data_IF_954276894861
#
_entry.id   IF_954276894861
#
_cell.length_a   1.000
_cell.length_b   1.000
_cell.length_c   1.000
_cell.angle_alpha   90.00
_cell.angle_beta   90.00
_cell.angle_gamma   90.00
#
_symmetry.space_group_name_H-M   'P 1'
#
loop_
_entity.id
_entity.type
_entity.pdbx_description
1 polymer ?
#
# COMPACT_ATOMS: atom_id res chain seq x y z
N UNK A 1 14.93 12.83 14.15
CA UNK A 1 14.36 11.90 12.82
C UNK A 1 14.73 10.50 13.09
N UNK A 2 15.76 10.15 12.89
CA UNK A 2 16.42 8.60 12.52
C UNK A 2 15.97 8.08 13.14
N UNK A 3 15.84 8.62 14.58
CA UNK A 3 15.25 8.00 15.71
C UNK A 3 14.11 7.71 15.85
N UNK A 4 13.17 8.24 15.11
CA UNK A 4 11.62 8.04 15.43
C UNK A 4 11.64 6.70 14.01
N UNK A 5 12.25 6.97 12.92
CA UNK A 5 12.20 6.29 11.72
C UNK A 5 12.77 4.54 12.29
N UNK A 6 13.53 4.67 12.79
CA UNK A 6 14.34 3.52 13.78
C UNK A 6 12.84 2.57 14.85
N UNK A 7 12.80 3.03 15.30
CA UNK A 7 11.00 2.90 16.12
C UNK A 7 10.33 2.24 15.48
N UNK A 8 9.80 3.08 14.40
CA UNK A 8 8.60 2.92 13.73
C UNK A 8 9.23 1.40 12.63
N UNK A 9 10.41 1.54 12.17
CA UNK A 9 10.87 0.37 11.48
C UNK A 9 11.07 -0.97 12.63
N UNK A 10 11.24 -0.69 14.12
CA UNK A 10 11.34 -2.40 14.74
C UNK A 10 10.37 -2.28 15.50
N UNK A 11 9.14 -1.54 15.51
CA UNK A 11 7.68 -1.59 15.30
C UNK A 11 7.00 -2.49 14.76
N UNK A 12 7.22 -2.41 12.98
CA UNK A 12 6.89 -3.65 12.23
C UNK A 12 7.57 -4.72 12.00
N UNK A 13 8.89 -4.85 12.34
CA UNK A 13 9.63 -6.21 11.96
C UNK A 13 8.69 -6.88 12.94
N UNK A 14 7.70 -6.64 14.05
CA UNK A 14 7.69 -7.97 14.77
C UNK A 14 6.66 -8.81 14.36
N UNK A 15 5.55 -7.55 13.90
CA UNK A 15 4.17 -7.99 13.16
C UNK A 15 5.20 -8.99 11.31
N UNK A 16 6.11 -8.53 10.83
CA UNK A 16 6.39 -8.64 9.50
C UNK A 16 6.50 -10.24 9.29
N UNK A 17 7.18 -11.11 10.00
CA UNK A 17 7.68 -12.09 9.47
C UNK A 17 6.25 -13.12 9.27
N UNK A 18 4.85 -13.00 9.79
CA UNK A 18 3.82 -13.42 9.94
C UNK A 18 3.11 -12.97 8.63
N UNK A 19 3.10 -11.85 8.32
CA UNK A 19 2.67 -11.35 6.96
C UNK A 19 3.72 -11.41 5.71
N UNK A 20 4.45 -11.51 5.87
CA UNK A 20 5.81 -11.96 4.74
C UNK A 20 6.14 -13.15 4.53
N UNK A 21 5.41 -14.17 5.78
CA UNK A 21 5.26 -15.85 5.89
C UNK A 21 3.95 -16.01 4.80
N UNK A 22 2.82 -15.23 5.14
CA UNK A 22 1.48 -15.14 4.29
C UNK A 22 1.84 -15.10 2.77
N UNK A 23 2.42 -13.47 2.38
CA UNK A 23 2.68 -13.47 1.26
C UNK A 23 3.58 -14.14 0.39
N UNK A 24 4.91 -14.57 0.91
CA UNK A 24 5.88 -15.53 0.34
C UNK A 24 4.76 -17.33 -0.01
N UNK A 25 3.92 -17.60 0.55
CA UNK A 25 3.53 -18.45 0.78
C UNK A 25 1.92 -18.46 -0.52
N UNK A 26 1.46 -17.40 -0.53
CA UNK A 26 0.53 -16.54 -1.95
C UNK A 26 1.44 -16.48 -2.92
N UNK A 27 2.47 -15.88 -2.73
CA UNK A 27 3.46 -16.14 -4.03
C UNK A 27 3.95 -17.05 -4.83
N UNK A 28 4.29 -18.15 -3.84
CA UNK A 28 4.63 -19.60 -4.45
C UNK A 28 3.40 -20.57 -5.11
N UNK A 29 2.32 -19.92 -4.31
CA UNK A 29 1.01 -20.31 -4.76
C UNK A 29 1.00 -20.22 -6.09
N UNK A 30 1.05 -19.01 -6.41
CA UNK A 30 1.00 -18.39 -7.79
C UNK A 30 2.33 -18.66 -8.62
N UNK A 31 2.98 -18.69 -8.38
CA UNK A 31 4.37 -19.56 -8.94
C UNK A 31 4.03 -21.14 -9.56
N UNK A 32 3.57 -21.48 -8.81
CA UNK A 32 3.26 -23.09 -8.80
C UNK A 32 1.55 -23.61 -9.98
N UNK A 33 0.31 -22.19 -9.70
CA UNK A 33 -0.59 -22.46 -10.60
C UNK A 33 -1.04 -21.71 -11.49
N UNK A 34 0.14 -20.46 -11.72
CA UNK A 34 -0.53 -19.51 -12.83
C UNK A 34 -1.63 -18.83 -13.08
N UNK A 35 -2.37 -18.97 -12.13
CA UNK A 35 -3.48 -18.54 -12.15
C UNK A 35 -3.70 -17.09 -12.49
N UNK A 36 -4.54 -16.54 -13.52
CA UNK A 36 -4.49 -15.17 -14.12
C UNK A 36 -5.30 -14.69 -12.86
N UNK A 37 -6.05 -14.63 -12.19
CA UNK A 37 -7.02 -14.13 -10.91
C UNK A 37 -6.49 -14.06 -9.72
N UNK A 38 -5.59 -15.26 -9.22
CA UNK A 38 -4.79 -15.25 -8.40
C UNK A 38 -3.60 -13.67 -8.67
N UNK A 39 -3.09 -13.73 -9.52
CA UNK A 39 -2.13 -12.76 -9.93
C UNK A 39 -2.62 -11.51 -9.65
N UNK A 40 -3.80 -11.02 -10.40
CA UNK A 40 -4.24 -10.07 -10.24
C UNK A 40 -4.65 -9.16 -8.86
N UNK A 41 -5.33 -10.63 -7.77
CA UNK A 41 -5.48 -10.21 -6.59
C UNK A 41 -4.59 -10.47 -5.38
N UNK A 42 -2.90 -10.72 -5.89
CA UNK A 42 -2.05 -10.99 -5.47
C UNK A 42 -1.28 -9.30 -5.32
N UNK A 43 -1.22 -9.04 -6.63
CA UNK A 43 -0.87 -7.65 -7.07
C UNK A 43 -1.52 -6.77 -6.59
N UNK A 44 -2.79 -6.39 -6.28
CA UNK A 44 -3.84 -5.86 -5.51
C UNK A 44 -3.70 -5.62 -4.30
N UNK A 45 -3.44 -6.79 -3.61
CA UNK A 45 -3.68 -7.20 -2.09
C UNK A 45 -2.22 -7.09 -1.44
N UNK A 46 -1.31 -7.59 -1.92
CA UNK A 46 -0.11 -7.77 -0.86
C UNK A 46 0.31 -6.81 -0.53
N UNK A 47 0.91 -5.43 -1.72
CA UNK A 47 1.14 -4.35 -0.88
C UNK A 47 0.81 -3.98 -0.07
N UNK A 48 -0.74 -3.24 0.19
CA UNK A 48 -1.69 -2.76 0.97
C UNK A 48 -1.58 -4.06 2.17
N UNK A 49 -1.50 -5.13 2.12
CA UNK A 49 -0.97 -5.70 3.63
C UNK A 49 0.22 -5.31 4.62
N UNK A 50 1.80 -5.36 3.87
CA UNK A 50 2.54 -4.86 4.11
C UNK A 50 2.60 -3.56 4.54
N UNK A 51 2.33 -2.48 4.07
CA UNK A 51 2.03 -0.83 4.54
C UNK A 51 0.77 -0.93 5.81
N UNK A 52 -0.31 -1.71 5.26
CA UNK A 52 -0.69 -1.81 6.84
C UNK A 52 0.16 -2.35 8.10
N UNK A 53 1.03 -2.97 7.90
CA UNK A 53 1.78 -2.89 9.43
C UNK A 53 2.21 -2.19 9.93
N UNK A 54 2.69 -1.08 9.81
CA UNK A 54 2.56 0.51 9.93
C UNK A 54 1.74 0.95 10.48
N UNK A 55 0.63 0.94 9.91
CA UNK A 55 -0.66 1.49 10.85
C UNK A 55 -0.97 0.52 11.79
N UNK A 56 -0.95 -0.88 12.15
CA UNK A 56 -1.00 -1.30 13.08
C UNK A 56 -0.29 -1.04 13.78
N UNK A 57 1.15 -0.77 14.07
CA UNK A 57 2.15 -0.12 14.84
C UNK A 57 1.97 1.01 15.51
N UNK A 58 1.08 2.17 14.93
CA UNK A 58 0.35 3.19 15.74
C UNK A 58 -0.61 2.68 16.65
N UNK A 59 -1.20 1.71 16.26
CA UNK A 59 -1.93 1.02 17.61
C UNK A 59 -1.20 0.67 18.51
N UNK A 60 -0.10 -0.02 18.93
CA UNK A 60 0.52 -0.66 19.41
C UNK A 60 1.05 0.43 19.87
N UNK A 61 1.68 1.84 19.37
CA UNK A 61 2.06 2.54 20.65
C UNK A 61 0.91 3.50 20.96
N UNK A 62 -0.01 3.31 20.70
CA UNK A 62 -1.28 3.70 21.69
C UNK A 62 -1.34 3.52 23.20
N UNK A 63 -1.31 2.10 22.41
CA UNK A 63 -1.84 0.92 24.09
C UNK A 63 -0.64 1.31 24.89
N UNK A 64 0.72 1.15 24.72
CA UNK A 64 2.07 1.57 25.14
C UNK A 64 1.75 2.63 25.76
N UNK A 65 1.14 3.47 25.60
CA UNK A 65 1.14 5.20 26.09
C UNK A 65 2.55 5.89 25.10
N UNK A 66 3.10 5.19 24.34
CA UNK A 66 4.32 5.68 24.12
C UNK A 66 4.22 6.91 22.78
N UNK A 67 2.95 6.75 22.32
CA UNK A 67 2.28 8.05 21.55
C UNK A 67 2.63 9.43 22.64
N UNK A 68 1.59 9.49 23.99
CA UNK A 68 2.70 10.36 25.05
C UNK A 68 3.75 10.82 25.18
N UNK A 69 4.55 9.72 25.44
CA UNK A 69 5.89 10.07 25.78
C UNK A 69 6.62 10.78 24.26
N UNK A 70 6.20 10.16 23.12
CA UNK A 70 6.88 11.19 22.35
C UNK A 70 6.34 12.65 21.74
N UNK A 71 5.36 12.78 22.45
CA UNK A 71 5.22 14.76 23.04
C UNK A 71 6.03 15.38 24.04
N UNK A 72 6.79 14.38 24.85
CA UNK A 72 7.84 14.73 26.27
C UNK A 72 9.36 15.16 25.42
N UNK A 73 9.32 14.40 24.06
CA UNK A 73 11.04 14.36 23.44
C UNK A 73 11.19 15.77 22.85
N UNK A 74 12.54 16.27 22.66
CA UNK A 74 12.63 17.39 22.10
C UNK A 74 12.93 17.25 20.64
N UNK A 75 11.67 16.86 19.86
CA UNK A 75 11.53 16.49 18.59
C UNK A 75 10.08 17.64 18.29
N UNK A 76 10.25 17.68 16.99
CA UNK A 76 8.78 18.65 16.28
C UNK A 76 7.61 17.90 16.14
N UNK A 77 6.77 18.44 16.85
CA UNK A 77 5.33 17.47 16.02
C UNK A 77 5.08 17.08 15.07
N UNK A 78 5.97 17.71 14.14
CA UNK A 78 5.55 17.73 12.32
C UNK A 78 6.31 16.33 12.26
N UNK A 79 7.63 16.52 12.81
CA UNK A 79 9.14 15.06 12.59
C UNK A 79 8.33 13.86 13.06
N UNK A 80 7.27 14.28 14.09
CA UNK A 80 6.40 12.91 14.54
C UNK A 80 6.01 12.17 13.37
N UNK A 81 5.36 12.94 12.82
CA UNK A 81 3.68 12.63 11.98
C UNK A 81 4.51 12.46 10.52
N UNK A 82 5.71 13.10 10.08
CA UNK A 82 6.47 12.56 9.06
C UNK A 82 7.37 11.81 9.12
N UNK A 83 7.58 11.16 10.37
CA UNK A 83 8.35 9.87 10.29
C UNK A 83 7.27 8.59 10.01
N UNK A 84 6.13 8.67 10.37
CA UNK A 84 5.07 7.76 10.12
C UNK A 84 4.45 7.49 8.69
N UNK A 85 4.67 8.68 7.86
CA UNK A 85 3.99 8.24 6.50
C UNK A 85 5.78 8.46 5.40
N UNK A 86 6.79 8.57 5.88
CA UNK A 86 8.02 8.33 5.49
C UNK A 86 8.23 6.69 5.87
N UNK A 87 8.29 6.15 7.03
CA UNK A 87 8.26 4.67 7.43
C UNK A 87 6.94 3.82 6.41
N UNK A 88 5.82 4.42 6.24
CA UNK A 88 4.39 4.30 5.78
C UNK A 88 4.78 3.89 4.34
N UNK A 89 5.36 4.92 3.16
CA UNK A 89 6.06 4.83 1.84
C UNK A 89 6.82 3.72 2.13
N UNK A 90 8.00 3.44 2.90
CA UNK A 90 9.07 2.64 2.39
C UNK A 90 8.44 1.41 2.62
N UNK A 91 8.02 1.30 3.62
CA UNK A 91 6.73 -0.40 3.38
C UNK A 91 5.75 -0.65 2.06
N UNK A 92 5.30 0.01 1.67
CA UNK A 92 4.33 0.14 0.52
C UNK A 92 5.41 -0.23 -0.90
N UNK A 93 6.81 0.64 -0.88
CA UNK A 93 7.35 0.65 -2.00
C UNK A 93 7.96 -1.05 -1.72
N UNK A 94 8.15 -1.44 -0.37
CA UNK A 94 8.92 -2.85 -0.53
C UNK A 94 7.48 -4.08 -0.45
N UNK A 95 6.75 -3.31 -0.75
CA UNK A 95 5.18 -4.59 -1.17
C UNK A 95 5.24 -4.82 -2.05
N UNK A 96 5.88 -3.78 -3.10
CA UNK A 96 5.42 -2.94 -4.50
C UNK A 96 6.31 -3.69 -4.97
N UNK A 97 8.21 -4.07 -4.37
CA UNK A 97 9.13 -4.69 -5.01
C UNK A 97 8.95 -6.75 -4.83
N UNK A 98 8.20 -6.56 -3.86
CA UNK A 98 7.97 -8.33 -3.63
C UNK A 98 6.89 -8.60 -4.62
N UNK A 99 5.96 -7.82 -4.84
CA UNK A 99 4.69 -8.05 -6.18
C UNK A 99 5.40 -7.87 -7.76
N UNK A 100 6.17 -6.87 -7.80
CA UNK A 100 6.95 -6.83 -9.20
C UNK A 100 8.35 -8.40 -8.84
N UNK A 101 8.99 -8.74 -8.37
CA UNK A 101 9.48 -9.73 -8.21
C UNK A 101 8.82 -10.66 -8.82
N UNK A 102 7.86 -11.52 -7.92
CA UNK A 102 6.55 -12.57 -8.07
C UNK A 102 5.82 -12.23 -9.23
N UNK A 103 5.44 -11.23 -9.85
CA UNK A 103 5.04 -10.86 -10.90
C UNK A 103 5.99 -11.23 -12.28
N UNK A 104 7.24 -10.83 -12.26
CA UNK A 104 8.68 -11.19 -13.02
C UNK A 104 8.66 -12.78 -13.19
N UNK A 105 8.88 -13.36 -12.32
CA UNK A 105 8.77 -15.05 -12.17
C UNK A 105 7.44 -15.56 -12.74
N UNK A 106 6.41 -15.00 -12.29
CA UNK A 106 5.74 -15.53 -13.11
C UNK A 106 4.85 -15.84 -14.24
N UNK A 107 5.26 -14.63 -15.26
CA UNK A 107 5.36 -13.88 -16.71
C UNK A 107 6.98 -15.00 -16.99
N UNK A 108 7.97 -15.29 -16.09
CA UNK A 108 9.07 -15.75 -16.88
C UNK A 108 8.57 -17.41 -16.44
N UNK A 109 8.03 -18.27 -15.94
CA UNK A 109 7.71 -19.19 -15.90
C UNK A 109 6.34 -20.03 -16.60
N UNK A 110 5.20 -18.76 -17.06
CA UNK A 110 4.06 -19.30 -17.57
C UNK A 110 3.81 -18.10 -18.73
N UNK A 111 4.94 -17.56 -18.82
CA UNK A 111 4.74 -16.84 -20.01
C UNK A 111 3.91 -15.57 -20.14
N UNK A 112 3.51 -14.78 -21.02
CA UNK A 112 3.05 -13.57 -21.08
C UNK A 112 1.33 -13.53 -21.20
N UNK A 113 0.42 -14.77 -21.38
CA UNK A 113 -0.51 -15.04 -21.41
C UNK A 113 -1.58 -14.71 -20.97
N UNK A 114 -1.30 -14.51 -19.59
CA UNK A 114 -2.19 -13.67 -18.77
C UNK A 114 -2.54 -11.97 -19.24
N UNK A 115 -1.67 -11.24 -19.89
CA UNK A 115 -1.80 -10.15 -19.91
C UNK A 115 -2.45 -9.62 -21.58
N UNK A 116 -3.61 -9.07 -21.31
CA UNK A 116 -4.41 -8.80 -22.80
C UNK A 116 -3.65 -7.83 -23.62
N UNK A 117 -3.04 -6.77 -22.98
CA UNK A 117 -2.30 -5.32 -23.41
C UNK A 117 -0.78 -5.78 -23.00
N UNK A 118 -0.27 -7.16 -22.62
CA UNK A 118 0.98 -7.13 -22.50
C UNK A 118 1.57 -6.43 -21.29
N UNK A 119 2.80 -5.93 -21.17
CA UNK A 119 3.37 -5.15 -20.42
C UNK A 119 2.89 -4.25 -19.69
N UNK A 120 1.95 -4.01 -19.92
CA UNK A 120 0.88 -2.54 -19.45
C UNK A 120 0.25 -2.85 -18.73
N UNK A 121 -0.23 -4.40 -18.67
CA UNK A 121 -1.04 -4.86 -17.57
C UNK A 121 -0.58 -4.77 -16.43
N UNK A 122 0.70 -5.35 -16.40
CA UNK A 122 1.61 -6.13 -15.52
C UNK A 122 2.22 -4.74 -14.67
N UNK A 123 2.24 -4.03 -15.39
CA UNK A 123 2.63 -2.25 -14.75
C UNK A 123 1.70 -2.18 -13.92
N UNK A 124 0.16 -2.23 -14.51
CA UNK A 124 -0.83 -1.33 -13.96
C UNK A 124 -1.07 -1.95 -12.89
N UNK A 125 -1.28 -3.12 -12.62
CA UNK A 125 -1.83 -4.34 -11.77
C UNK A 125 -0.62 -3.86 -10.23
N UNK A 126 0.70 -3.59 -10.35
CA UNK A 126 1.65 -3.63 -9.54
C UNK A 126 1.51 -2.55 -8.97
N UNK A 127 1.20 -0.89 -9.47
CA UNK A 127 1.00 0.28 -9.11
C UNK A 127 -0.19 0.03 -8.86
N UNK A 128 -0.77 -0.19 -9.50
CA UNK A 128 -2.48 -0.50 -8.37
C UNK A 128 -2.54 -0.59 -7.39
N UNK A 129 -1.57 -1.60 -6.94
CA UNK A 129 -1.51 -2.32 -5.50
C UNK A 129 -0.65 -1.52 -4.58
N UNK A 130 0.39 -0.94 -5.29
CA UNK A 130 1.37 0.49 -4.21
C UNK A 130 0.46 1.94 -4.16
N UNK A 131 -0.53 2.03 -4.62
CA UNK A 131 -1.33 3.41 -5.04
C UNK A 131 -2.24 3.24 -3.78
N UNK A 132 -2.69 1.82 -3.88
CA UNK A 132 -3.79 1.38 -2.98
C UNK A 132 -3.00 1.69 -1.49
N UNK A 133 -1.60 0.71 -1.16
CA UNK A 133 -0.92 1.55 0.13
C UNK A 133 -0.68 2.37 0.16
N UNK A 134 -0.10 3.21 -0.99
CA UNK A 134 -0.41 4.62 0.02
C UNK A 134 -1.70 5.35 0.26
N UNK A 135 -2.76 5.15 -0.60
CA UNK A 135 -3.84 5.93 -0.27
C UNK A 135 -4.21 5.22 1.28
N UNK A 136 -4.47 4.08 1.65
CA UNK A 136 -4.69 3.37 2.79
C UNK A 136 -4.03 4.39 3.91
N UNK A 137 -2.50 4.67 3.86
CA UNK A 137 -2.05 5.28 4.70
C UNK A 137 -2.65 7.00 4.89
N UNK A 138 -2.45 7.75 3.93
CA UNK A 138 -3.01 8.50 3.50
C UNK A 138 -4.62 9.17 4.06
N UNK A 139 -5.00 8.10 4.14
CA UNK A 139 -6.98 8.02 5.16
C UNK A 139 -6.34 7.69 6.30
N UNK A 140 -5.68 6.76 6.56
CA UNK A 140 -5.73 6.26 8.04
C UNK A 140 -4.80 7.30 9.11
N UNK A 141 -4.11 7.71 8.57
CA UNK A 141 -2.82 8.61 9.81
C UNK A 141 -4.04 10.06 10.35
N UNK A 142 -4.80 10.47 9.34
CA UNK A 142 -5.61 11.77 9.56
C UNK A 142 -6.57 11.55 10.40
N UNK A 143 -7.33 10.33 10.35
CA UNK A 143 -8.41 9.64 10.95
C UNK A 143 -8.21 8.93 12.41
N UNK A 144 -6.82 8.42 12.36
CA UNK A 144 -5.97 8.14 13.41
C UNK A 144 -5.98 9.72 14.63
N UNK A 145 -5.68 10.60 14.02
CA UNK A 145 -5.40 11.97 14.78
C UNK A 145 -6.70 12.36 15.48
N UNK A 146 -7.87 12.16 14.75
CA UNK A 146 -9.08 12.58 14.65
C UNK A 146 -9.76 11.72 16.08
N UNK A 147 -9.73 10.56 15.48
CA UNK A 147 -10.41 9.80 15.92
C UNK A 147 -9.92 9.03 17.34
N UNK A 148 -8.70 8.73 17.38
CA UNK A 148 -8.08 8.37 18.66
C UNK A 148 -7.69 6.79 18.28
N UNK A 149 -7.14 5.89 18.70
CA UNK A 149 -6.42 4.98 18.90
C UNK A 149 -7.74 3.87 19.17
N UNK A 150 -8.07 3.92 19.94
CA UNK A 150 -9.59 2.82 19.84
C UNK A 150 -10.20 2.78 19.09
N UNK A 151 -10.35 4.11 18.29
CA UNK A 151 -11.28 3.21 16.95
C UNK A 151 -10.69 2.65 15.60
N UNK A 152 -8.87 1.86 15.82
CA UNK A 152 -8.43 1.69 14.92
C UNK A 152 -9.07 0.87 13.72
N UNK A 153 -9.94 -0.01 14.25
CA UNK A 153 -10.65 -0.98 13.57
C UNK A 153 -11.53 -0.50 12.63
N UNK A 154 -12.31 0.33 13.07
CA UNK A 154 -13.35 1.14 11.82
C UNK A 154 -12.34 2.10 11.13
N UNK A 155 -11.30 2.81 11.97
CA UNK A 155 -10.39 4.03 11.00
C UNK A 155 -9.72 2.49 9.63
N UNK A 156 -8.91 1.19 9.78
CA UNK A 156 -8.86 0.45 8.76
C UNK A 156 -9.96 0.26 7.88
N UNK A 157 -11.02 -0.06 8.15
CA UNK A 157 -12.18 -0.51 7.38
C UNK A 157 -12.23 0.91 6.24
N UNK A 158 -12.76 2.26 7.13
CA UNK A 158 -12.83 3.19 5.94
C UNK A 158 -11.90 3.37 5.51
N UNK A 159 -10.57 3.63 5.86
CA UNK A 159 -9.32 4.18 5.27
C UNK A 159 -9.36 2.71 3.60
N UNK A 160 -9.25 1.69 4.40
CA UNK A 160 -9.49 0.19 2.59
C UNK A 160 -10.33 0.79 1.87
N UNK A 161 -11.97 1.05 2.26
CA UNK A 161 -13.30 1.14 1.37
C UNK A 161 -13.23 2.65 0.91
N UNK A 162 -12.27 3.85 1.60
CA UNK A 162 -12.29 5.01 1.01
C UNK A 162 -11.25 4.99 -0.15
N UNK A 163 -9.99 4.16 0.09
CA UNK A 163 -8.95 3.56 -0.73
C UNK A 163 -9.49 3.58 -2.56
N UNK A 164 -10.12 1.94 -2.25
CA UNK A 164 -10.60 1.20 -3.06
C UNK A 164 -12.11 2.13 -3.72
N UNK A 165 -12.75 2.78 -3.00
CA UNK A 165 -13.90 3.49 -3.87
C UNK A 165 -13.35 5.25 -4.81
N UNK A 166 -11.80 5.48 -4.59
CA UNK A 166 -11.21 6.76 -5.16
C UNK A 166 -10.35 6.05 -6.10
N UNK A 167 -10.20 4.32 -6.29
CA UNK A 167 -9.50 4.18 -7.29
C UNK A 167 -10.17 3.61 -8.27
N UNK A 168 -11.58 3.21 -7.82
CA UNK A 168 -12.74 3.05 -8.85
C UNK A 168 -12.90 4.37 -9.38
N UNK A 169 -13.51 5.27 -8.52
CA UNK A 169 -13.93 6.40 -9.05
C UNK A 169 -13.13 7.09 -10.10
N UNK A 170 -11.56 7.18 -10.02
CA UNK A 170 -10.64 7.48 -10.69
C UNK A 170 -10.97 6.91 -12.08
N UNK A 171 -11.11 5.03 -12.02
CA UNK A 171 -11.15 5.03 -13.12
C UNK A 171 -12.13 4.97 -13.85
N UNK A 172 -13.64 5.17 -13.60
CA UNK A 172 -14.48 5.52 -13.88
C UNK A 172 -14.16 6.90 -14.83
N UNK A 173 -14.01 7.77 -13.86
CA UNK A 173 -13.95 9.55 -14.81
C UNK A 173 -12.94 9.30 -15.84
N UNK A 174 -11.42 8.39 -15.99
CA UNK A 174 -10.74 8.36 -17.15
C UNK A 174 -11.21 7.54 -17.93
N UNK A 175 -12.23 6.58 -17.73
CA UNK A 175 -12.41 5.74 -19.02
C UNK A 175 -14.36 6.90 -19.50
N UNK A 176 -14.65 7.44 -19.08
CA UNK A 176 -15.72 8.25 -19.46
C UNK A 176 -15.55 8.93 -19.76
N UNK A 177 -14.01 10.53 -19.60
CA UNK A 177 -13.41 11.32 -20.62
C UNK A 177 -12.54 10.83 -21.65
N UNK A 178 -12.63 9.10 -21.79
CA UNK A 178 -11.86 8.81 -22.98
C UNK A 178 -12.44 8.32 -23.79
N UNK A 179 -13.86 8.03 -24.13
CA UNK A 179 -14.26 7.65 -24.91
C UNK A 179 -14.27 5.60 -25.35
N UNK A 180 -14.04 5.38 -24.05
CA UNK A 180 -13.16 4.24 -24.17
C UNK A 180 -12.36 3.61 -24.70
N UNK A 181 -11.76 4.91 -25.38
CA UNK A 181 -9.87 4.97 -26.14
C UNK A 181 -9.03 5.44 -24.74
N UNK A 182 -8.85 4.90 -23.69
CA UNK A 182 -7.23 5.34 -23.19
C UNK A 182 -6.70 5.05 -23.55
N UNK A 183 -5.90 6.36 -24.30
CA UNK A 183 -4.57 6.34 -24.44
C UNK A 183 -3.39 6.45 -23.12
N UNK A 184 -2.53 4.99 -23.45
CA UNK A 184 -1.29 4.89 -22.66
C UNK A 184 -0.66 5.74 -21.91
N UNK A 185 -0.73 6.54 -22.79
CA UNK A 185 -0.32 8.15 -21.71
C UNK A 185 -0.98 9.01 -20.90
N UNK A 186 -2.32 8.79 -21.08
CA UNK A 186 -3.12 9.29 -20.12
C UNK A 186 -3.75 8.34 -19.25
N UNK A 187 -3.39 7.13 -19.10
CA UNK A 187 -3.59 6.08 -18.14
C UNK A 187 -2.18 6.24 -16.99
N UNK A 188 -1.24 6.50 -17.57
CA UNK A 188 -0.27 6.78 -16.96
C UNK A 188 -0.29 8.19 -16.08
N UNK A 189 -0.53 8.96 -16.99
CA UNK A 189 -0.31 10.40 -15.92
C UNK A 189 -1.40 10.57 -15.35
N UNK A 190 -2.55 10.01 -15.55
CA UNK A 190 -3.37 9.71 -14.16
C UNK A 190 -3.14 9.32 -12.76
N UNK A 191 -2.09 7.50 -13.34
CA UNK A 191 -2.05 7.36 -12.09
C UNK A 191 -1.00 8.29 -11.50
N UNK A 192 -0.22 9.06 -12.02
CA UNK A 192 0.75 10.06 -11.76
C UNK A 192 0.51 10.65 -11.11
N UNK A 193 -0.49 11.12 -11.89
CA UNK A 193 -1.76 12.71 -10.69
C UNK A 193 -2.23 11.96 -9.22
N UNK A 194 -2.80 10.81 -9.06
CA UNK A 194 -3.61 10.44 -8.18
C UNK A 194 -2.30 10.20 -7.00
N UNK A 195 -1.02 9.59 -7.27
CA UNK A 195 -0.05 9.21 -6.44
C UNK A 195 0.97 10.45 -5.96
N UNK A 196 0.58 11.76 -6.96
CA UNK A 196 1.15 12.79 -6.33
C UNK A 196 0.56 13.49 -5.57
N UNK A 197 -1.00 13.32 -5.09
CA UNK A 197 -2.19 13.88 -4.55
C UNK A 197 -2.18 13.31 -3.51
N UNK A 198 -1.78 11.97 -3.04
CA UNK A 198 -2.15 11.42 -2.17
C UNK A 198 -0.46 11.21 -1.10
N UNK A 199 0.67 12.05 -1.99
CA UNK A 199 1.52 12.07 -1.46
C UNK A 199 1.88 13.75 -0.37
N UNK A 200 1.13 14.81 -1.20
CA UNK A 200 0.67 15.86 -0.70
C UNK A 200 0.19 16.30 0.81
#
# INVERSE_FOLDING_TARGET
MKGLLKNNFYGVIENLKIALAFVMLVGVLLLITGEATLLSAFSLIAPPIIALLMVSCVRKESASKWEKYKLTLPVRRKAIIESQYISHTIWSISGVVIVAVFMTLTVFIHGDQYFYYGFRDAITLVLGGGILAILIGAFSYPLYYLWGAEKTEVILIISVIGSIGIVFALTMLVNTFSDGNVSDTLYYISLLVVTAITII
#
